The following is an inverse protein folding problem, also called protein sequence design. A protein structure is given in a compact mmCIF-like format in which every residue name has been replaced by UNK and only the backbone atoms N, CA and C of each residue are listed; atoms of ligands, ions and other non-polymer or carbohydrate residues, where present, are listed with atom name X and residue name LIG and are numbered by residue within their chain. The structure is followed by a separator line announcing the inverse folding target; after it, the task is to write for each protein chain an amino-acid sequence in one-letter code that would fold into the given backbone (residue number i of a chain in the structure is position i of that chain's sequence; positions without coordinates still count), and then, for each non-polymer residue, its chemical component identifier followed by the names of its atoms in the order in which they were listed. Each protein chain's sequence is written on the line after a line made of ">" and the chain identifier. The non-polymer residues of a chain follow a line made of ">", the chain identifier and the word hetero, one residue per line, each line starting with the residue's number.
data_IF_384057865624
#
_entry.id   IF_384057865624
#
_cell.length_a   1.000
_cell.length_b   1.000
_cell.length_c   1.000
_cell.angle_alpha   90.00
_cell.angle_beta   90.00
_cell.angle_gamma   90.00
#
_symmetry.space_group_name_H-M   'P 1'
#
loop_
_entity.id
_entity.type
_entity.pdbx_description
1 polymer ?
#
# COMPACT_ATOMS: atom_id res chain seq x y z
N UNK A 1 5.89 12.99 -6.61
CA UNK A 1 5.28 13.25 -7.68
C UNK A 1 4.62 14.20 -8.04
N UNK A 2 4.62 14.41 -8.80
CA UNK A 2 3.87 15.69 -9.73
C UNK A 2 4.23 17.01 -9.45
N UNK A 3 5.47 17.16 -9.63
CA UNK A 3 5.87 18.36 -10.32
C UNK A 3 6.13 19.32 -11.54
N UNK A 4 5.40 19.73 -11.85
CA UNK A 4 5.45 20.35 -13.65
C UNK A 4 6.59 20.36 -14.26
N UNK A 5 6.90 19.73 -15.30
CA UNK A 5 8.33 19.51 -15.70
C UNK A 5 9.29 21.26 -15.90
N UNK A 6 8.45 22.31 -16.24
CA UNK A 6 8.91 23.44 -16.38
C UNK A 6 9.66 24.23 -14.85
N UNK A 7 8.71 24.24 -13.73
CA UNK A 7 9.36 24.26 -12.46
C UNK A 7 10.61 23.23 -11.59
N UNK A 8 10.73 22.06 -12.47
CA UNK A 8 11.69 21.32 -12.06
C UNK A 8 13.00 21.25 -12.97
N UNK A 9 12.51 22.07 -14.38
CA UNK A 9 13.84 22.68 -15.51
C UNK A 9 15.22 22.18 -15.14
N UNK A 10 15.53 23.36 -14.63
CA UNK A 10 16.81 23.64 -13.84
C UNK A 10 17.23 22.51 -13.00
N UNK A 11 16.60 21.82 -12.63
CA UNK A 11 17.58 20.32 -11.73
C UNK A 11 17.28 19.42 -12.33
N UNK A 12 16.45 19.19 -13.66
CA UNK A 12 16.74 18.42 -14.84
C UNK A 12 17.69 18.81 -15.39
N UNK A 13 18.37 19.61 -16.25
CA UNK A 13 18.81 19.94 -16.75
C UNK A 13 20.38 19.52 -16.41
N UNK A 14 20.56 20.31 -14.72
CA UNK A 14 21.67 20.63 -14.01
C UNK A 14 22.13 18.74 -13.88
N UNK A 15 21.51 18.02 -13.54
CA UNK A 15 21.48 16.59 -13.06
C UNK A 15 21.09 15.01 -14.59
N UNK A 16 21.37 16.12 -15.74
CA UNK A 16 21.21 15.18 -16.90
C UNK A 16 19.80 14.46 -16.51
N UNK A 17 18.89 14.44 -16.56
CA UNK A 17 17.60 13.45 -15.60
C UNK A 17 17.35 13.34 -17.19
N UNK A 18 17.03 12.28 -18.12
CA UNK A 18 16.42 11.77 -18.81
C UNK A 18 14.54 11.76 -19.29
N UNK A 19 14.08 12.44 -19.64
CA UNK A 19 12.81 12.82 -20.21
C UNK A 19 12.38 12.11 -21.07
N UNK A 20 10.85 11.35 -20.75
CA UNK A 20 10.57 10.39 -21.95
C UNK A 20 8.97 10.68 -22.03
N UNK A 21 8.49 10.41 -23.16
CA UNK A 21 6.95 10.58 -23.02
C UNK A 21 6.71 9.31 -22.53
N UNK A 22 5.43 9.41 -22.35
CA UNK A 22 4.05 9.02 -21.38
C UNK A 22 3.78 7.86 -22.87
N UNK A 23 3.49 6.67 -22.28
CA UNK A 23 3.13 5.35 -22.85
C UNK A 23 1.81 4.99 -22.14
N UNK A 24 0.61 5.71 -22.45
CA UNK A 24 -0.41 4.95 -21.51
C UNK A 24 -0.92 3.55 -22.39
N UNK A 25 -0.85 3.54 -23.61
CA UNK A 25 -1.30 1.85 -23.69
C UNK A 25 -0.45 0.58 -23.42
N UNK A 26 0.80 1.14 -23.48
CA UNK A 26 1.97 0.04 -23.42
C UNK A 26 1.61 -0.37 -21.56
N UNK A 27 1.68 0.81 -20.67
CA UNK A 27 1.25 0.69 -19.31
C UNK A 27 -0.04 0.02 -19.17
N UNK A 28 -0.87 0.07 -19.72
CA UNK A 28 -2.12 -0.36 -19.52
C UNK A 28 -2.06 -2.11 -20.42
N UNK A 29 -1.59 -3.02 -20.95
CA UNK A 29 -1.41 -3.81 -21.68
C UNK A 29 -0.03 -4.49 -20.59
N UNK A 30 0.89 -3.51 -19.90
CA UNK A 30 1.41 -4.44 -19.02
C UNK A 30 1.03 -4.97 -17.67
N UNK A 31 -0.50 -3.23 -17.25
CA UNK A 31 -0.86 -3.70 -16.00
C UNK A 31 -1.84 -4.70 -16.18
N UNK A 32 -2.74 -5.10 -17.13
CA UNK A 32 -3.38 -5.89 -17.54
C UNK A 32 -2.67 -7.71 -17.38
N UNK A 33 -2.04 -7.53 -17.69
CA UNK A 33 -1.18 -8.95 -17.44
C UNK A 33 -0.60 -9.27 -16.36
N UNK A 34 -0.71 -8.46 -15.28
CA UNK A 34 -0.35 -8.19 -14.14
C UNK A 34 -1.61 -8.80 -13.45
N UNK A 35 -2.54 -8.47 -13.55
CA UNK A 35 -3.82 -8.29 -12.84
C UNK A 35 -4.04 -9.44 -13.05
N UNK A 36 -3.86 -10.32 -14.74
CA UNK A 36 -4.67 -11.54 -14.86
C UNK A 36 -3.44 -12.20 -14.39
N UNK A 37 -2.42 -12.15 -13.92
CA UNK A 37 -1.80 -13.19 -12.96
C UNK A 37 -1.96 -13.53 -11.84
N UNK A 38 -1.95 -11.81 -11.52
CA UNK A 38 -3.22 -12.11 -9.93
C UNK A 38 -4.32 -12.54 -9.22
N UNK A 39 -4.89 -12.66 -10.58
CA UNK A 39 -7.07 -13.75 -10.59
C UNK A 39 -6.58 -15.30 -10.54
N UNK A 40 -5.19 -15.86 -11.09
CA UNK A 40 -4.75 -17.05 -11.07
C UNK A 40 -4.45 -17.54 -9.65
N UNK A 41 -3.74 -16.55 -8.81
CA UNK A 41 -3.32 -16.75 -7.27
C UNK A 41 -4.48 -16.35 -6.34
N UNK A 42 -5.56 -16.17 -6.29
CA UNK A 42 -6.67 -15.73 -5.51
C UNK A 42 -7.60 -15.64 -6.31
N UNK A 43 -9.31 -16.52 -5.66
CA UNK A 43 -10.27 -15.76 -6.40
C UNK A 43 -11.06 -14.61 -5.62
N UNK A 44 -10.20 -14.02 -5.05
CA UNK A 44 -10.84 -12.68 -3.90
C UNK A 44 -9.44 -11.77 -4.48
N UNK A 45 -9.90 -10.85 -5.80
CA UNK A 45 -8.99 -10.04 -5.85
C UNK A 45 -9.64 -8.52 -6.39
N UNK A 46 -9.03 -7.31 -5.65
CA UNK A 46 -9.63 -6.26 -6.31
C UNK A 46 -8.47 -5.27 -7.02
N UNK A 47 -9.00 -4.85 -7.83
CA UNK A 47 -8.15 -3.98 -8.82
C UNK A 47 -7.88 -2.88 -8.19
N UNK A 48 -7.15 -1.96 -7.36
CA UNK A 48 -7.14 -0.81 -7.33
C UNK A 48 -6.47 0.11 -7.37
N UNK A 49 -5.63 0.09 -8.29
CA UNK A 49 -4.81 1.03 -9.64
C UNK A 49 -4.72 0.59 -10.63
N UNK A 50 -3.53 0.82 -11.19
CA UNK A 50 -3.17 0.56 -12.51
C UNK A 50 -1.97 -0.96 -12.20
N UNK A 51 -1.34 0.04 -11.18
CA UNK A 51 -0.36 -0.83 -10.89
C UNK A 51 -0.19 -1.67 -9.04
N UNK A 52 -1.41 -1.51 -8.74
CA UNK A 52 -1.52 -2.16 -7.33
C UNK A 52 -3.06 -3.37 -7.45
N UNK A 53 -2.94 -3.82 -6.71
CA UNK A 53 -4.45 -4.99 -6.16
C UNK A 53 -4.27 -5.11 -5.00
N UNK A 54 -5.56 -5.39 -4.45
CA UNK A 54 -5.57 -6.34 -2.99
C UNK A 54 -6.07 -7.57 -3.00
N UNK A 55 -5.63 -8.88 -2.37
CA UNK A 55 -5.91 -10.23 -2.85
C UNK A 55 -6.18 -10.52 -1.03
N UNK A 56 -7.05 -11.04 -1.06
CA UNK A 56 -7.91 -12.07 -0.11
C UNK A 56 -7.08 -13.12 0.41
N UNK A 57 -6.70 -13.64 1.00
CA UNK A 57 -6.15 -15.07 1.60
C UNK A 57 -7.19 -16.11 2.59
N UNK A 58 -8.20 -15.42 2.43
CA UNK A 58 -8.73 -16.02 3.69
C UNK A 58 -9.20 -17.48 2.90
N UNK A 59 -9.25 -18.36 3.72
CA UNK A 59 -8.92 -19.92 3.02
C UNK A 59 -7.88 -21.15 2.61
N UNK A 60 -6.42 -20.29 3.07
CA UNK A 60 -4.87 -20.67 2.36
C UNK A 60 -4.75 -21.38 3.72
N UNK A 61 -5.18 -21.60 4.32
CA UNK A 61 -5.06 -22.31 5.64
C UNK A 61 -3.73 -23.28 5.73
N UNK A 62 -3.35 -23.73 4.71
CA UNK A 62 -2.18 -24.80 4.71
C UNK A 62 -1.10 -24.12 3.85
N UNK A 63 -0.84 -23.07 3.31
CA UNK A 63 -0.26 -22.55 3.05
C UNK A 63 0.99 -21.84 3.35
N UNK A 64 2.26 -22.14 3.12
CA UNK A 64 3.58 -21.27 3.86
C UNK A 64 3.42 -19.97 3.08
N UNK A 65 2.25 -18.82 3.82
CA UNK A 65 2.37 -17.52 2.91
C UNK A 65 3.19 -16.89 2.42
N UNK A 66 4.20 -16.94 3.54
CA UNK A 66 5.75 -16.25 2.64
C UNK A 66 6.20 -17.07 1.71
N UNK A 67 6.15 -18.42 1.73
CA UNK A 67 6.63 -19.29 0.44
C UNK A 67 5.71 -18.37 -1.02
N UNK A 68 4.66 -18.64 -0.78
CA UNK A 68 3.62 -18.56 -1.86
C UNK A 68 3.73 -17.06 -2.35
N UNK A 69 4.33 -16.10 -1.65
CA UNK A 69 3.78 -14.65 -2.24
C UNK A 69 5.30 -14.49 -2.92
N UNK A 70 6.28 -15.06 -2.45
CA UNK A 70 7.45 -15.01 -3.26
C UNK A 70 7.18 -15.86 -4.72
N UNK A 71 6.86 -16.88 -4.30
CA UNK A 71 6.49 -17.39 -6.00
C UNK A 71 5.00 -16.64 -6.70
N UNK A 72 4.53 -15.70 -5.96
CA UNK A 72 3.84 -14.70 -7.11
C UNK A 72 4.25 -14.06 -7.21
N UNK A 73 5.40 -13.17 -6.96
CA UNK A 73 6.81 -12.36 -7.20
C UNK A 73 7.32 -12.92 -8.37
N UNK A 74 7.49 -14.05 -8.02
CA UNK A 74 9.05 -15.03 -9.35
C UNK A 74 8.10 -15.18 -10.10
N UNK A 75 6.58 -15.59 -10.26
CA UNK A 75 5.56 -15.93 -11.84
C UNK A 75 5.47 -14.53 -12.54
N UNK A 76 5.20 -13.39 -11.55
CA UNK A 76 5.31 -11.64 -12.06
C UNK A 76 6.33 -11.33 -12.78
N UNK A 77 7.22 -11.21 -11.83
CA UNK A 77 8.46 -11.03 -12.69
C UNK A 77 9.46 -11.99 -13.94
N UNK A 78 8.85 -13.25 -13.99
CA UNK A 78 8.88 -14.51 -15.22
C UNK A 78 8.76 -13.78 -16.40
N UNK A 79 7.46 -13.77 -15.83
CA UNK A 79 6.20 -13.81 -17.28
C UNK A 79 5.85 -11.94 -17.89
N UNK A 80 6.25 -11.32 -16.95
CA UNK A 80 6.06 -10.04 -17.75
C UNK A 80 7.41 -8.84 -17.40
N UNK A 81 8.43 -9.18 -16.43
CA UNK A 81 9.41 -9.01 -16.36
C UNK A 81 9.72 -7.40 -15.35
N UNK A 82 8.28 -7.47 -14.51
CA UNK A 82 8.25 -6.64 -13.79
C UNK A 82 8.25 -7.02 -12.17
N UNK A 83 9.19 -5.89 -11.32
CA UNK A 83 9.37 -6.04 -10.27
C UNK A 83 8.08 -6.12 -9.28
N UNK A 84 7.87 -6.38 -8.48
CA UNK A 84 6.49 -6.22 -7.27
C UNK A 84 6.82 -6.71 -6.14
N UNK A 85 6.06 -5.69 -5.52
CA UNK A 85 6.12 -6.05 -4.27
C UNK A 85 4.85 -6.71 -2.94
N UNK A 86 5.55 -7.74 -2.19
CA UNK A 86 4.15 -7.63 -1.55
C UNK A 86 3.81 -7.57 -0.05
N UNK A 87 2.47 -6.76 0.20
CA UNK A 87 2.57 -6.70 1.89
C UNK A 87 1.42 -7.85 2.29
N UNK A 88 1.21 -8.29 3.35
CA UNK A 88 0.20 -8.73 3.84
C UNK A 88 -0.11 -8.46 5.72
N UNK A 89 -1.73 -8.18 5.81
CA UNK A 89 -1.81 -8.25 7.02
C UNK A 89 -3.28 -8.22 6.68
N UNK A 90 -3.78 -8.34 8.33
CA UNK A 90 -5.51 -8.19 8.37
C UNK A 90 -5.84 -7.59 8.64
N UNK A 91 -5.56 -5.92 7.72
CA UNK A 91 -6.46 -5.04 7.18
C UNK A 91 -6.04 -4.53 6.00
N UNK A 92 -6.76 -3.88 4.72
CA UNK A 92 -6.15 -3.13 3.89
C UNK A 92 -5.07 -2.47 4.11
N UNK A 93 -5.18 -1.42 5.30
CA UNK A 93 -4.06 -0.19 6.20
C UNK A 93 -2.91 -0.95 6.36
N UNK A 94 -3.53 -2.22 7.27
CA UNK A 94 -2.00 -3.18 7.50
C UNK A 94 -1.50 -3.91 6.50
N UNK A 95 -2.05 -3.93 5.50
CA UNK A 95 -1.28 -4.43 4.25
C UNK A 95 -0.66 -3.82 3.87
N UNK A 96 -1.08 -2.43 3.23
CA UNK A 96 -0.13 -1.29 3.30
C UNK A 96 0.83 -0.97 3.65
N UNK A 97 1.28 -0.76 4.99
CA UNK A 97 1.98 -0.40 5.73
C UNK A 97 2.92 -1.58 5.91
N UNK A 98 2.78 -3.29 5.07
CA UNK A 98 3.47 -3.85 5.31
C UNK A 98 4.14 -3.76 3.95
N UNK A 99 3.01 -3.35 2.76
CA UNK A 99 4.06 -3.13 1.39
C UNK A 99 5.03 -2.40 1.14
N UNK A 100 4.99 -1.36 2.14
CA UNK A 100 5.80 0.05 2.53
C UNK A 100 6.79 -0.54 2.88
N UNK A 101 7.24 -1.20 4.29
CA UNK A 101 8.32 -1.41 4.61
C UNK A 101 8.86 -2.43 3.39
N UNK A 102 8.21 -3.93 2.84
CA UNK A 102 9.00 -4.46 1.96
C UNK A 102 9.42 -3.98 0.66
N UNK A 103 9.22 -2.53 0.49
CA UNK A 103 10.10 -1.74 -0.41
C UNK A 103 10.81 -0.85 -0.05
N UNK A 104 11.19 -0.85 1.10
CA UNK A 104 12.26 0.15 1.87
C UNK A 104 13.12 -0.63 2.57
N UNK A 105 12.88 -2.03 2.89
CA UNK A 105 14.10 -2.73 3.19
C UNK A 105 13.92 -4.12 2.98
N UNK A 106 15.65 -4.41 2.22
CA UNK A 106 15.81 -5.45 1.35
C UNK A 106 15.94 -6.94 2.02
N UNK A 107 16.41 -6.69 3.74
CA UNK A 107 16.06 -7.63 4.45
C UNK A 107 14.24 -8.43 4.13
N UNK A 108 13.25 -8.05 3.92
CA UNK A 108 12.05 -8.30 3.28
C UNK A 108 12.35 -9.11 1.86
N UNK A 109 13.10 -8.78 0.93
CA UNK A 109 13.32 -9.54 -0.22
C UNK A 109 11.54 -9.24 -1.43
N UNK A 110 11.20 -8.47 -0.49
CA UNK A 110 10.05 -7.78 -1.02
C UNK A 110 8.78 -8.31 -0.42
N UNK A 111 8.68 -8.81 0.32
CA UNK A 111 7.81 -9.43 0.76
C UNK A 111 7.61 -9.39 2.20
N UNK A 112 6.69 -8.85 2.86
CA UNK A 112 6.79 -8.42 4.69
C UNK A 112 5.12 -8.83 5.01
N UNK A 113 5.19 -9.70 6.23
CA UNK A 113 3.94 -9.83 6.69
C UNK A 113 3.82 -9.94 8.02
N UNK A 114 2.93 -8.68 8.14
CA UNK A 114 2.48 -8.24 9.76
C UNK A 114 0.90 -9.17 10.14
N UNK A 115 1.61 -10.28 10.83
CA UNK A 115 0.12 -11.30 11.92
C UNK A 115 0.40 -10.64 13.34
N UNK A 116 1.77 -10.99 13.50
CA UNK A 116 1.93 -10.91 15.39
C UNK A 116 1.86 -9.65 15.47
N UNK A 117 1.33 -9.37 16.87
CA UNK A 117 1.29 -7.94 17.50
C UNK A 117 2.44 -7.37 17.46
N UNK A 118 3.32 -7.82 17.73
CA UNK A 118 4.27 -7.40 18.40
C UNK A 118 5.23 -6.58 17.08
N UNK A 119 5.12 -7.50 15.80
CA UNK A 119 6.00 -7.17 14.34
C UNK A 119 5.04 -5.67 13.89
N UNK A 120 3.55 -6.15 14.63
CA UNK A 120 2.59 -4.84 13.85
C UNK A 120 3.22 -3.64 14.41
N UNK A 121 3.35 -3.56 16.01
CA UNK A 121 3.72 -2.20 16.93
C UNK A 121 4.55 -1.98 16.15
N UNK A 122 5.81 -2.86 16.26
CA UNK A 122 7.01 -2.36 15.38
C UNK A 122 6.74 -1.46 14.51
N UNK A 123 6.55 -2.12 13.30
CA UNK A 123 5.98 -2.07 11.88
C UNK A 123 5.37 -0.15 11.85
N UNK A 124 4.44 0.33 13.09
CA UNK A 124 3.29 1.40 13.14
C UNK A 124 4.35 1.97 13.14
N UNK A 125 5.81 1.80 14.73
CA UNK A 125 6.64 2.70 15.12
C UNK A 125 7.55 3.30 14.58
N UNK A 126 7.98 2.40 13.05
CA UNK A 126 8.80 2.69 12.19
C UNK A 126 7.99 3.69 10.95
N UNK A 127 6.79 3.65 10.69
CA UNK A 127 5.46 4.47 9.51
C UNK A 127 5.14 5.74 9.87
N UNK A 128 6.16 6.90 9.19
CA UNK A 128 5.60 8.00 9.27
C UNK A 128 4.31 8.15 9.37
N UNK A 129 3.86 9.11 9.85
CA UNK A 129 2.00 9.36 9.64
C UNK A 129 1.60 9.79 8.30
N UNK A 130 2.27 10.49 7.44
CA UNK A 130 1.79 10.69 5.93
C UNK A 130 2.34 9.60 5.31
N UNK A 131 2.82 8.25 5.61
CA UNK A 131 3.16 7.37 4.51
C UNK A 131 2.04 6.27 4.83
N UNK A 132 1.09 6.31 6.10
CA UNK A 132 0.01 5.72 6.01
C UNK A 132 -1.45 6.06 5.02
N UNK A 133 -1.76 4.78 4.81
CA UNK A 133 -2.92 5.05 3.25
C UNK A 133 -4.11 5.42 4.27
N UNK A 134 -4.86 6.62 3.12
CA UNK A 134 -5.82 7.62 3.74
C UNK A 134 -5.81 8.71 4.57
N UNK A 135 -4.07 8.95 5.03
CA UNK A 135 -4.00 10.03 5.70
C UNK A 135 -2.86 10.76 4.55
N UNK A 136 -3.24 11.69 4.20
CA UNK A 136 -3.25 12.96 3.21
C UNK A 136 -2.44 14.14 3.54
N UNK A 137 -1.55 14.28 2.45
CA UNK A 137 -0.33 16.05 3.15
C UNK A 137 -1.46 16.38 4.10
N UNK A 138 -2.92 16.97 4.03
CA UNK A 138 -3.38 17.95 5.32
C UNK A 138 -3.78 17.41 6.42
N UNK A 139 -4.23 15.95 6.37
CA UNK A 139 -4.43 15.51 7.71
C UNK A 139 -2.67 15.42 8.14
N UNK A 140 -1.64 14.85 7.51
CA UNK A 140 -0.53 14.41 8.11
C UNK A 140 0.24 15.55 8.79
N UNK A 141 0.13 16.89 8.36
CA UNK A 141 0.57 18.16 8.60
C UNK A 141 -0.75 18.46 10.22
N UNK A 142 -1.94 18.55 9.99
CA UNK A 142 -2.86 18.37 11.24
C UNK A 142 -2.30 17.69 12.41
N UNK A 143 -2.00 16.48 12.27
CA UNK A 143 -1.53 15.34 13.05
C UNK A 143 -0.27 15.77 13.76
N UNK A 144 1.18 15.86 12.99
CA UNK A 144 2.13 16.97 13.37
C UNK A 144 2.26 18.04 14.15
N UNK A 145 1.24 18.83 13.64
CA UNK A 145 0.70 20.06 14.52
C UNK A 145 0.13 19.50 16.24
N UNK A 146 -0.33 18.32 16.30
CA UNK A 146 -0.72 18.20 17.57
C UNK A 146 0.34 16.83 17.77
N UNK A 147 1.31 16.79 17.42
CA UNK A 147 2.66 16.16 17.77
C UNK A 147 2.45 14.56 17.59
N UNK A 148 1.60 14.25 16.70
CA UNK A 148 1.50 12.73 16.23
C UNK A 148 2.40 13.13 15.33
N UNK A 149 3.67 12.11 14.76
CA UNK A 149 4.48 11.96 13.63
C UNK A 149 4.50 10.03 13.22
N UNK A 150 3.70 9.08 13.83
CA UNK A 150 4.30 7.93 13.51
C UNK A 150 2.70 7.57 13.57
N UNK A 151 2.62 5.86 12.72
CA UNK A 151 1.43 5.71 12.50
C UNK A 151 1.11 4.92 13.94
N UNK A 152 1.89 4.30 14.87
CA UNK A 152 1.60 4.21 16.03
C UNK A 152 0.98 5.06 16.90
N UNK A 153 1.45 6.52 16.60
CA UNK A 153 0.93 7.17 17.86
C UNK A 153 -0.46 7.69 17.36
N UNK A 154 -0.62 7.64 16.01
CA UNK A 154 -1.92 7.56 15.07
C UNK A 154 -2.99 6.85 16.33
N UNK A 155 -2.57 5.02 15.45
CA UNK A 155 -3.44 4.32 16.19
C UNK A 155 -3.51 4.12 17.78
N UNK A 156 -3.05 4.93 18.41
CA UNK A 156 -3.31 4.76 20.20
C UNK A 156 -4.13 6.05 20.42
N UNK A 157 -4.12 7.31 19.70
CA UNK A 157 -5.06 8.36 19.61
C UNK A 157 -6.65 7.87 20.95
N UNK A 158 -7.09 8.85 21.05
CA UNK A 158 -8.57 8.92 21.62
C UNK A 158 -9.63 8.84 20.40
N UNK A 159 -10.14 7.48 20.34
CA UNK A 159 -11.64 7.45 19.26
C UNK A 159 -12.30 8.88 19.28
N UNK A 160 -12.43 9.17 20.18
CA UNK A 160 -13.25 10.05 20.13
C UNK A 160 -12.92 11.59 19.91
N UNK A 161 -11.70 11.73 19.65
CA UNK A 161 -10.78 13.05 19.24
C UNK A 161 -10.53 12.54 18.32
N UNK A 162 -9.92 11.50 17.34
CA UNK A 162 -9.99 11.43 16.12
C UNK A 162 -11.67 11.30 15.64
N UNK A 163 -12.39 10.50 15.98
CA UNK A 163 -13.53 10.84 15.25
C UNK A 163 -13.94 12.39 15.09
N UNK A 164 -13.87 13.27 15.99
CA UNK A 164 -14.55 14.92 15.84
C UNK A 164 -13.38 15.63 15.31
N UNK A 165 -12.17 14.78 14.94
CA UNK A 165 -11.30 15.94 13.92
C UNK A 165 -11.23 15.32 12.57
N UNK A 166 -11.10 13.91 12.28
CA UNK A 166 -10.42 13.50 11.09
C UNK A 166 -11.81 12.72 10.37
N UNK A 167 -13.27 13.09 11.37
CA UNK A 167 -14.66 12.24 10.80
C UNK A 167 -14.28 10.58 10.78
N UNK A 168 -15.35 10.15 10.01
CA UNK A 168 -15.61 8.65 9.86
C UNK A 168 -14.28 8.23 9.42
N UNK A 169 -13.87 8.48 8.39
CA UNK A 169 -12.59 8.06 7.97
C UNK A 169 -11.39 7.90 8.42
N UNK A 170 -11.18 8.94 8.86
CA UNK A 170 -9.96 8.78 10.36
C UNK A 170 -10.30 7.69 11.08
N UNK A 171 -11.62 7.37 11.80
CA UNK A 171 -12.05 6.89 12.69
C UNK A 171 -11.68 5.09 12.30
N UNK A 172 -12.21 4.99 10.75
CA UNK A 172 -11.84 3.54 10.26
C UNK A 172 -10.09 3.37 9.84
N UNK A 173 -9.61 4.50 9.46
CA UNK A 173 -8.05 4.53 9.16
C UNK A 173 -7.12 3.96 10.97
N UNK A 174 -7.81 4.19 11.90
CA UNK A 174 -7.19 4.30 12.93
C UNK A 174 -8.02 2.14 13.37
N UNK A 175 -8.99 1.85 13.04
CA UNK A 175 -9.79 0.45 13.34
C UNK A 175 -8.21 -0.11 12.80
N UNK A 176 -8.50 0.20 11.21
CA UNK A 176 -7.47 -0.47 10.65
C UNK A 176 -6.60 -1.33 10.75
N UNK A 177 -5.63 -0.02 11.69
CA UNK A 177 -4.47 0.11 11.87
C UNK A 177 -4.17 -0.62 13.66
N UNK A 178 -5.13 -0.86 14.29
CA UNK A 178 -5.84 -1.97 15.59
C UNK A 178 -5.59 -3.09 14.90
N UNK A 179 -5.63 -3.65 13.66
CA UNK A 179 -6.06 -4.94 13.15
C UNK A 179 -7.43 -5.08 12.57
N UNK A 180 -8.62 -4.37 13.23
CA UNK A 180 -10.07 -4.34 13.16
C UNK A 180 -10.83 -3.83 11.57
N UNK A 181 -11.00 -4.76 11.02
CA UNK A 181 -11.39 -4.38 9.16
C UNK A 181 -12.39 -3.69 9.04
N UNK A 182 -12.49 -2.56 8.81
CA UNK A 182 -13.04 -1.57 8.53
C UNK A 182 -13.56 -1.42 6.53
N UNK A 183 -13.02 -1.98 6.00
CA UNK A 183 -12.73 -1.33 4.54
C UNK A 183 -12.71 -2.73 3.67
N UNK A 184 -14.17 -3.43 3.46
CA UNK A 184 -14.27 -4.45 2.73
C UNK A 184 -13.71 -4.66 1.41
N UNK A 185 -12.70 -5.39 0.76
CA UNK A 185 -12.77 -5.56 -0.61
C UNK A 185 -13.73 -5.65 -1.31
N UNK A 186 -13.92 -4.60 -2.16
CA UNK A 186 -14.89 -4.24 -2.83
C UNK A 186 -14.26 -5.16 -4.30
N UNK A 187 -15.33 -6.05 -4.26
CA UNK A 187 -15.14 -7.25 -5.75
C UNK A 187 -15.69 -6.62 -7.13
N UNK A 188 -16.34 -5.31 -6.55
CA UNK A 188 -17.01 -4.73 -8.18
C UNK A 188 -16.04 -3.24 -8.45
N UNK A 189 -15.50 -3.97 -10.08
CA UNK A 189 -15.08 -2.78 -10.12
C UNK A 189 -16.14 -1.79 -10.46
N UNK A 190 -16.16 -1.19 -9.68
CA UNK A 190 -17.23 0.52 -10.38
C UNK A 190 -16.88 0.97 -11.58
N UNK A 191 -16.91 0.69 -12.85
CA UNK A 191 -16.57 1.39 -13.84
C UNK A 191 -17.14 2.99 -13.18
N UNK A 192 -15.40 3.94 -13.16
CA UNK A 192 -16.08 5.39 -12.98
C UNK A 192 -16.68 5.84 -14.73
N UNK A 193 -18.05 6.17 -14.46
CA UNK A 193 -18.81 6.89 -15.56
C UNK A 193 -18.08 7.99 -15.65
#
# INVERSE_FOLDING_TARGET
>A
MGEPYFKAKKIIEENNVKVFSSNYSLYGDISQRVMEILLGFSPDVEIYSIDEAFLSFKGFKNYELSKYCKYIKKTINQWVGIPVSIGIGSTKTLSKIANHLAKKNDQYEGVCILKEKKLIEEALNKTEIDEVWGIGKHISKFLRNHNIYTAKQFAHLNRNWVKKNLGLFGEKTQLELQGISCLDVDLTSTSKK
#
